data_IF_631502762608
#
_entry.id   IF_631502762608
#
_cell.length_a   1.000
_cell.length_b   1.000
_cell.length_c   1.000
_cell.angle_alpha   90.00
_cell.angle_beta   90.00
_cell.angle_gamma   90.00
#
_symmetry.space_group_name_H-M   'P 1'
#
loop_
_entity.id
_entity.type
_entity.pdbx_description
1 polymer ?
#
# COMPACT_ATOMS: atom_id res chain seq x y z
N UNK A 1 13.89 19.81 18.50
CA UNK A 1 14.95 19.23 17.25
C UNK A 1 16.10 20.10 17.34
N UNK A 2 17.68 19.65 16.74
CA UNK A 2 18.38 20.18 16.56
C UNK A 2 18.66 20.48 15.11
N UNK A 3 19.70 20.72 14.92
CA UNK A 3 20.25 21.17 13.06
C UNK A 3 20.22 19.85 12.38
N UNK A 4 21.06 19.42 12.93
CA UNK A 4 20.86 17.98 11.77
C UNK A 4 19.60 16.82 11.93
N UNK A 5 19.08 16.80 13.00
CA UNK A 5 18.07 16.46 13.13
C UNK A 5 16.88 16.75 11.43
N UNK A 6 16.55 17.99 12.03
CA UNK A 6 15.93 18.96 11.03
C UNK A 6 16.25 18.82 9.73
N UNK A 7 17.88 18.50 9.00
CA UNK A 7 19.05 18.57 8.03
C UNK A 7 18.04 17.42 7.65
N UNK A 8 18.69 15.84 8.27
CA UNK A 8 17.69 14.68 8.22
C UNK A 8 17.08 14.42 7.84
N UNK A 9 15.80 15.25 8.57
CA UNK A 9 14.16 14.91 8.09
C UNK A 9 14.16 15.76 6.84
N UNK A 10 14.47 16.78 6.24
CA UNK A 10 14.75 17.23 5.12
C UNK A 10 15.16 16.38 3.98
N UNK A 11 16.06 15.82 3.97
CA UNK A 11 16.84 15.10 3.07
C UNK A 11 15.62 14.00 3.03
N UNK A 12 15.12 13.05 4.18
CA UNK A 12 14.56 12.23 4.06
C UNK A 12 13.31 12.17 3.25
N UNK A 13 12.47 13.51 3.35
CA UNK A 13 11.10 14.04 2.75
C UNK A 13 11.52 14.42 1.11
N UNK A 14 12.99 15.07 0.95
CA UNK A 14 13.43 15.09 -0.47
C UNK A 14 12.79 14.00 -1.43
N UNK A 15 13.96 12.63 -0.62
CA UNK A 15 14.24 11.57 -1.08
C UNK A 15 13.10 10.67 -1.25
N UNK A 16 11.67 11.19 -0.46
CA UNK A 16 10.18 10.35 -0.70
C UNK A 16 9.85 11.40 -1.48
N UNK A 17 9.90 12.50 -1.66
CA UNK A 17 9.06 13.24 -2.89
C UNK A 17 9.75 12.69 -4.36
N UNK A 18 10.84 12.10 -4.25
CA UNK A 18 11.51 11.71 -5.96
C UNK A 18 11.10 10.33 -5.78
N UNK A 19 10.86 9.26 -4.99
CA UNK A 19 10.26 8.21 -5.03
C UNK A 19 8.43 8.43 -5.15
N UNK A 20 7.67 9.25 -4.43
CA UNK A 20 6.29 9.08 -5.49
C UNK A 20 6.57 9.35 -6.53
N UNK A 21 7.25 10.34 -7.20
CA UNK A 21 7.28 10.83 -8.68
C UNK A 21 7.35 9.89 -8.98
N UNK A 22 8.72 9.51 -9.38
CA UNK A 22 8.76 7.99 -9.71
C UNK A 22 7.67 6.55 -10.00
N UNK A 23 7.04 6.95 -8.77
CA UNK A 23 5.77 5.88 -8.69
C UNK A 23 4.21 6.22 -8.86
N UNK A 24 3.96 7.84 -9.64
CA UNK A 24 3.28 8.10 -10.63
C UNK A 24 3.40 8.12 -11.82
N UNK A 25 5.10 8.15 -11.84
CA UNK A 25 5.19 8.30 -13.50
C UNK A 25 4.96 7.12 -14.31
N UNK A 26 5.42 5.75 -13.02
CA UNK A 26 5.11 3.65 -13.22
C UNK A 26 3.69 4.13 -13.17
N UNK A 27 2.93 4.54 -12.70
CA UNK A 27 1.34 4.49 -12.42
C UNK A 27 0.60 5.19 -14.03
N UNK A 28 0.88 6.06 -14.61
CA UNK A 28 1.39 6.19 -15.46
C UNK A 28 1.42 5.77 -17.34
N UNK A 29 2.53 4.81 -16.98
CA UNK A 29 3.47 4.22 -17.78
C UNK A 29 4.00 4.75 -18.49
N UNK A 30 4.98 6.13 -17.93
CA UNK A 30 5.09 6.86 -18.95
C UNK A 30 7.33 6.83 -18.03
N UNK A 31 7.14 6.04 -16.95
CA UNK A 31 8.64 5.73 -16.54
C UNK A 31 9.55 5.37 -17.07
N UNK A 32 10.76 5.73 -17.51
CA UNK A 32 11.73 5.17 -18.49
C UNK A 32 12.56 4.47 -17.46
N UNK A 33 13.71 3.62 -18.35
CA UNK A 33 14.85 2.98 -17.46
C UNK A 33 15.40 4.19 -16.70
N UNK A 34 15.76 4.66 -17.12
CA UNK A 34 16.80 6.09 -16.43
C UNK A 34 15.91 6.37 -15.18
N UNK A 35 14.45 6.64 -15.07
CA UNK A 35 13.71 6.64 -14.07
C UNK A 35 13.54 5.66 -12.69
N UNK A 36 13.72 4.67 -13.31
CA UNK A 36 13.91 3.41 -12.59
C UNK A 36 15.39 3.25 -11.58
N UNK A 37 16.15 3.64 -12.60
CA UNK A 37 17.80 3.62 -12.16
C UNK A 37 17.90 4.97 -10.80
N UNK A 38 17.08 6.30 -11.06
CA UNK A 38 16.80 6.79 -9.80
C UNK A 38 16.05 6.98 -9.03
N UNK A 39 14.98 5.89 -9.26
CA UNK A 39 14.05 5.05 -8.07
C UNK A 39 14.91 4.72 -7.29
N UNK A 40 15.91 3.73 -7.51
CA UNK A 40 16.40 2.58 -6.77
C UNK A 40 17.46 3.46 -5.51
N UNK A 41 18.56 4.44 -6.46
CA UNK A 41 18.65 5.59 -5.75
C UNK A 41 18.55 6.17 -4.69
N UNK A 42 17.12 6.80 -5.02
CA UNK A 42 16.29 7.46 -4.11
C UNK A 42 15.90 6.88 -3.09
N UNK A 43 15.24 5.56 -3.39
CA UNK A 43 14.71 4.48 -2.16
C UNK A 43 15.48 3.95 -1.01
N UNK A 44 16.78 3.95 -1.84
CA UNK A 44 17.70 3.11 -1.10
C UNK A 44 18.48 4.31 0.22
N UNK A 45 18.93 5.54 -0.59
CA UNK A 45 18.87 6.43 0.26
C UNK A 45 17.88 6.94 1.49
N UNK A 46 16.82 6.67 1.05
CA UNK A 46 15.53 7.17 1.79
C UNK A 46 15.32 5.81 2.61
N UNK A 47 15.49 4.61 2.55
CA UNK A 47 15.53 3.29 3.50
C UNK A 47 16.90 3.62 4.87
N UNK A 48 17.86 3.63 3.76
CA UNK A 48 19.08 4.28 5.16
C UNK A 48 19.00 5.51 6.22
N UNK A 49 18.19 6.22 5.78
CA UNK A 49 17.96 7.28 6.68
C UNK A 49 16.72 7.05 7.53
N UNK A 50 15.70 6.53 7.44
CA UNK A 50 14.51 5.91 7.91
C UNK A 50 14.98 5.01 9.00
N UNK A 51 15.85 4.10 8.78
CA UNK A 51 17.09 3.29 9.94
C UNK A 51 17.52 4.28 11.21
N UNK A 52 17.88 5.00 10.58
CA UNK A 52 18.18 6.01 12.42
C UNK A 52 17.06 6.03 12.72
N UNK A 53 15.94 6.51 13.05
CA UNK A 53 14.77 6.30 13.65
C UNK A 53 14.34 5.44 14.59
N UNK A 54 15.11 3.80 13.68
CA UNK A 54 14.98 2.24 14.84
C UNK A 54 16.31 1.86 15.66
N UNK A 55 17.38 2.99 15.07
CA UNK A 55 18.47 2.26 16.17
C UNK A 55 18.60 3.32 17.35
N UNK A 56 18.37 2.83 18.15
CA UNK A 56 18.46 3.08 19.95
C UNK A 56 19.42 4.09 20.66
N UNK A 57 20.46 4.51 20.03
CA UNK A 57 21.51 5.34 19.99
C UNK A 57 21.80 6.30 18.80
N UNK A 58 20.54 6.58 18.19
CA UNK A 58 21.16 7.39 17.02
C UNK A 58 21.72 8.55 17.13
N UNK A 59 21.76 9.15 18.20
CA UNK A 59 21.51 10.74 18.72
C UNK A 59 20.56 11.67 18.26
N UNK A 60 19.41 11.09 17.67
CA UNK A 60 18.44 11.45 17.40
C UNK A 60 17.06 11.94 18.38
N UNK A 61 16.99 12.51 19.07
CA UNK A 61 16.00 12.96 20.13
C UNK A 61 14.73 12.95 19.64
N UNK A 62 13.70 12.26 20.34
CA UNK A 62 12.26 11.94 20.44
C UNK A 62 11.29 12.26 19.27
N UNK A 63 11.22 13.88 19.06
CA UNK A 63 10.46 14.05 18.22
C UNK A 63 11.47 14.10 16.57
N UNK A 64 12.21 14.30 16.37
CA UNK A 64 13.30 13.77 15.62
C UNK A 64 12.80 12.47 14.80
N UNK A 65 13.19 11.29 16.13
CA UNK A 65 12.45 9.74 15.28
C UNK A 65 10.90 10.32 15.18
N UNK A 66 10.10 11.06 16.37
CA UNK A 66 8.51 10.82 15.51
C UNK A 66 8.31 11.07 14.45
N UNK A 67 9.12 12.42 13.63
CA UNK A 67 9.13 12.98 12.02
C UNK A 67 9.47 11.90 11.23
N UNK A 68 10.71 11.18 11.73
CA UNK A 68 11.39 9.74 11.06
C UNK A 68 10.27 9.05 10.88
N UNK A 69 9.56 8.67 11.66
CA UNK A 69 8.50 7.69 11.35
C UNK A 69 7.18 7.64 10.40
N UNK A 70 7.41 9.22 10.68
CA UNK A 70 6.32 10.21 9.97
C UNK A 70 6.29 9.69 8.51
N UNK A 71 7.82 10.10 7.96
CA UNK A 71 8.39 9.72 6.56
C UNK A 71 8.06 8.00 6.44
N UNK A 72 8.16 7.32 6.94
CA UNK A 72 8.38 6.20 7.05
C UNK A 72 6.93 5.56 6.02
N UNK A 73 6.00 5.90 7.19
CA UNK A 73 4.86 5.72 7.48
C UNK A 73 3.89 6.00 5.86
N UNK A 74 4.69 7.31 5.25
CA UNK A 74 3.86 7.81 4.26
C UNK A 74 4.88 7.23 3.61
N UNK A 75 6.01 6.95 3.56
CA UNK A 75 6.51 6.06 2.21
C UNK A 75 5.96 4.29 1.95
N UNK A 76 5.41 3.88 3.32
CA UNK A 76 5.00 2.54 3.21
C UNK A 76 3.48 2.43 2.91
N UNK A 77 3.00 3.45 2.84
CA UNK A 77 1.52 3.68 2.12
C UNK A 77 1.61 3.78 0.86
N UNK A 78 2.30 5.00 0.30
CA UNK A 78 2.92 4.93 -1.11
C UNK A 78 3.24 3.05 -1.67
N UNK A 79 4.45 2.93 -1.30
CA UNK A 79 4.58 1.49 -1.37
C UNK A 79 3.22 -0.06 -1.80
N UNK A 80 2.51 0.11 -0.36
CA UNK A 80 1.61 -0.67 -0.95
C UNK A 80 0.29 -0.04 -1.62
N UNK A 81 -0.39 1.42 -1.88
CA UNK A 81 -0.90 1.84 -2.42
C UNK A 81 -0.49 1.30 -4.58
N UNK A 82 0.77 1.38 -4.69
CA UNK A 82 1.40 0.81 -5.91
C UNK A 82 1.43 -0.24 -6.39
N UNK A 83 1.73 -1.21 -4.96
CA UNK A 83 1.73 -2.51 -5.18
C UNK A 83 0.63 -3.61 -6.12
N UNK A 84 0.90 -4.38 -6.98
CA UNK A 84 -0.12 -5.19 -8.30
C UNK A 84 -1.19 -5.43 -7.21
N UNK A 85 -1.04 -6.34 -5.68
CA UNK A 85 -1.77 -7.03 -5.10
C UNK A 85 -2.54 -6.06 -4.13
N UNK A 86 -2.32 -4.81 -3.71
CA UNK A 86 -3.37 -3.93 -3.49
C UNK A 86 -4.03 -3.17 -4.60
N UNK A 87 -3.77 -2.85 -5.88
CA UNK A 87 -4.66 -2.70 -6.65
C UNK A 87 -5.39 -3.79 -7.16
N UNK A 88 -5.15 -4.93 -6.89
CA UNK A 88 -6.34 -5.87 -7.12
C UNK A 88 -7.19 -6.10 -6.60
N UNK A 89 -6.96 -6.12 -4.84
CA UNK A 89 -7.89 -6.07 -4.07
C UNK A 89 -8.85 -5.10 -3.84
N UNK A 90 -8.13 -3.62 -4.28
CA UNK A 90 -9.42 -2.78 -4.42
C UNK A 90 -10.30 -2.54 -6.16
N UNK A 91 -9.94 -3.66 -6.72
CA UNK A 91 -10.39 -3.78 -8.12
C UNK A 91 -11.40 -4.93 -7.99
N UNK A 92 -11.65 -5.96 -7.08
CA UNK A 92 -12.33 -7.05 -6.89
C UNK A 92 -13.56 -6.35 -5.38
N UNK A 93 -12.94 -5.40 -4.40
CA UNK A 93 -13.74 -4.84 -3.44
C UNK A 93 -14.93 -3.64 -4.66
N UNK A 94 -14.13 -3.80 -5.52
CA UNK A 94 -15.27 -2.66 -6.31
C UNK A 94 -16.60 -3.44 -7.33
N UNK A 95 -15.89 -4.81 -7.77
CA UNK A 95 -16.51 -5.72 -8.34
C UNK A 95 -17.52 -6.36 -7.82
N UNK A 96 -17.22 -6.50 -6.06
CA UNK A 96 -17.96 -7.63 -5.22
C UNK A 96 -17.41 -6.43 -4.05
N UNK A 97 -18.35 -6.21 -3.69
CA UNK A 97 -18.49 -5.42 -2.71
C UNK A 97 -18.95 -5.94 -1.41
N UNK A 98 -17.99 -5.66 -0.18
CA UNK A 98 -18.91 -6.70 0.74
C UNK A 98 -19.70 -6.07 0.99
N UNK A 99 -20.73 -7.84 1.05
CA UNK A 99 -22.14 -7.78 1.14
C UNK A 99 -22.09 -7.69 2.98
N UNK A 100 -22.72 -6.83 4.08
CA UNK A 100 -22.87 -6.98 4.85
C UNK A 100 -24.50 -7.33 4.78
N UNK A 101 -24.32 -8.41 5.22
CA UNK A 101 -25.41 -9.47 5.85
C UNK A 101 -25.80 -8.85 7.36
N UNK A 102 -26.54 -7.77 6.91
CA UNK A 102 -26.88 -7.06 8.49
C UNK A 102 -28.44 -7.75 8.88
N UNK A 103 -29.23 -8.51 7.80
CA UNK A 103 -30.37 -9.42 8.33
C UNK A 103 -30.50 -10.30 7.98
N UNK A 104 -31.85 -11.28 8.95
CA UNK A 104 -31.44 -12.67 8.88
C UNK A 104 -32.71 -13.08 7.36
N UNK A 105 -32.83 -12.32 6.33
CA UNK A 105 -33.32 -12.43 5.07
C UNK A 105 -32.84 -12.45 4.21
N UNK A 106 -31.40 -12.15 4.23
CA UNK A 106 -30.30 -12.07 2.87
C UNK A 106 -29.77 -13.64 3.05
N UNK A 107 -29.89 -14.03 4.88
CA UNK A 107 -29.40 -15.34 4.55
C UNK A 107 -30.42 -16.72 3.87
N UNK A 108 -31.85 -16.32 3.99
CA UNK A 108 -32.53 -17.17 2.91
C UNK A 108 -32.73 -16.87 1.58
N UNK A 109 -32.66 -16.11 0.81
CA UNK A 109 -31.79 -15.41 -0.34
C UNK A 109 -30.67 -15.93 -0.83
N UNK A 110 -29.58 -16.55 0.08
CA UNK A 110 -28.92 -17.14 -0.42
C UNK A 110 -29.19 -19.22 -0.52
N UNK A 111 -29.59 -19.86 0.28
CA UNK A 111 -30.05 -21.15 0.62
C UNK A 111 -30.89 -21.20 -1.01
N UNK A 112 -31.54 -20.44 -1.69
CA UNK A 112 -32.70 -20.42 -2.56
C UNK A 112 -32.00 -20.48 -4.01
N UNK A 113 -30.99 -19.65 -4.28
CA UNK A 113 -29.97 -19.64 -5.74
C UNK A 113 -29.65 -20.99 -5.49
N UNK A 114 -29.05 -22.02 -4.34
CA UNK A 114 -28.29 -23.03 -4.73
C UNK A 114 -29.09 -24.14 -4.95
N UNK A 115 -30.59 -24.12 -4.83
CA UNK A 115 -31.40 -25.13 -4.58
C UNK A 115 -31.86 -25.14 -6.29
N UNK A 116 -31.62 -24.53 -7.85
CA UNK A 116 -31.92 -24.53 -9.07
C UNK A 116 -31.10 -25.70 -10.14
N UNK A 117 -30.01 -26.28 -9.82
CA UNK A 117 -29.35 -26.67 -10.29
C UNK A 117 -29.41 -28.45 -9.74
N UNK A 118 -30.28 -28.99 -10.07
CA UNK A 118 -30.60 -30.44 -10.20
C UNK A 118 -31.39 -30.60 -11.07
N UNK A 119 -31.12 -30.91 -12.10
CA UNK A 119 -31.85 -31.28 -13.64
C UNK A 119 -32.73 -32.77 -13.44
N UNK A 120 -33.73 -33.26 -13.27
CA UNK A 120 -34.71 -34.52 -13.66
C UNK A 120 -34.30 -35.30 -13.75
N UNK A 121 -33.68 -36.50 -13.66
CA UNK A 121 -33.24 -37.65 -13.73
C UNK A 121 -34.72 -38.81 -14.18
N UNK A 122 -34.58 -38.43 -15.60
CA UNK A 122 -35.37 -40.02 -15.69
C UNK A 122 -35.14 -41.38 -15.51
N UNK A 123 -35.38 -42.05 -14.57
CA UNK A 123 -35.17 -43.66 -14.54
C UNK A 123 -36.42 -43.87 -15.28
N UNK A 124 -36.20 -44.96 -16.06
CA UNK A 124 -36.74 -45.96 -17.61
C UNK A 124 -37.41 -46.80 -16.34
N UNK A 125 -38.34 -47.52 -17.18
CA UNK A 125 -38.67 -49.03 -17.04
C UNK A 125 -40.26 -48.85 -18.35
#
# INVERSE_FOLDING_TARGET
>A
MNKLEITLIGMAQQQLSAVLRFLEKREAGIATDDDEDDYMRDSGALSVLLELAHVSDSGMGVDGVSAMLEVEAKHSAAQHAAHPLAKAADAMKKKFPPRLITSTQDIQKLHTASAAVDGPTEEGK
#
